data_IF_645909629162
#
_entry.id   IF_645909629162
#
_cell.length_a   1.000
_cell.length_b   1.000
_cell.length_c   1.000
_cell.angle_alpha   90.00
_cell.angle_beta   90.00
_cell.angle_gamma   90.00
#
_symmetry.space_group_name_H-M   'P 1'
#
loop_
_entity.id
_entity.type
_entity.pdbx_description
1 polymer ?
#
# COMPACT_ATOMS: atom_id res chain seq x y z
N UNK A 1 -17.46 32.96 -8.82
CA UNK A 1 -17.04 31.66 -8.98
C UNK A 1 -15.76 31.91 -7.54
N UNK A 2 -16.14 31.83 -6.18
CA UNK A 2 -15.33 31.63 -4.77
C UNK A 2 -14.59 30.88 -4.87
N UNK A 3 -13.17 30.62 -5.72
CA UNK A 3 -12.20 29.72 -5.42
C UNK A 3 -11.89 30.01 -3.71
N UNK A 4 -12.53 28.93 -3.20
CA UNK A 4 -12.11 28.25 -1.80
C UNK A 4 -10.78 27.84 -1.35
N UNK A 5 -9.74 28.90 -1.43
CA UNK A 5 -8.08 28.75 -0.80
C UNK A 5 -8.30 27.80 0.12
N UNK A 6 -8.02 26.17 0.67
CA UNK A 6 -8.18 25.52 1.29
C UNK A 6 -6.49 25.54 1.48
N UNK A 7 -6.83 25.84 3.18
CA UNK A 7 -5.58 26.59 3.86
C UNK A 7 -4.47 25.70 3.15
N UNK A 8 -3.52 25.90 3.16
CA UNK A 8 -2.02 25.30 3.04
C UNK A 8 -1.78 24.51 4.91
N UNK A 9 -1.86 22.92 4.73
CA UNK A 9 -1.59 22.82 6.06
C UNK A 9 0.04 22.62 6.76
N UNK A 10 -0.22 22.84 7.40
CA UNK A 10 1.46 22.92 8.13
C UNK A 10 1.73 21.93 9.16
N UNK A 11 3.43 21.28 8.97
CA UNK A 11 3.72 20.22 10.30
C UNK A 11 3.08 20.43 11.73
N UNK A 12 2.93 22.16 11.68
CA UNK A 12 3.02 22.45 13.44
C UNK A 12 1.29 22.12 13.42
N UNK A 13 0.54 22.12 12.49
CA UNK A 13 -1.33 21.76 12.84
C UNK A 13 -1.60 20.13 13.03
N UNK A 14 -0.20 19.34 12.90
CA UNK A 14 -0.65 18.06 13.12
C UNK A 14 0.01 17.48 14.50
N UNK A 15 -1.15 16.99 15.47
CA UNK A 15 -0.57 16.79 17.02
C UNK A 15 0.62 15.65 16.75
N UNK A 16 1.97 15.80 17.15
CA UNK A 16 2.58 14.69 17.08
C UNK A 16 4.52 15.32 17.14
N UNK A 17 5.39 14.43 17.30
CA UNK A 17 6.78 14.73 16.99
C UNK A 17 7.08 15.25 15.84
N UNK A 18 7.73 16.80 15.72
CA UNK A 18 8.25 16.58 14.33
C UNK A 18 9.57 16.40 14.06
N UNK A 19 9.89 15.53 12.95
CA UNK A 19 10.98 15.28 12.16
C UNK A 19 11.33 15.11 10.76
N UNK A 20 11.91 14.94 9.76
CA UNK A 20 12.44 14.94 8.75
C UNK A 20 12.46 13.76 7.88
N UNK A 21 12.51 13.90 6.41
CA UNK A 21 12.15 12.59 5.62
C UNK A 21 12.50 13.25 4.36
N UNK A 22 13.50 12.89 3.81
CA UNK A 22 14.16 13.70 2.68
C UNK A 22 14.32 15.02 2.51
N UNK A 23 14.55 15.89 3.51
CA UNK A 23 14.50 17.52 3.28
C UNK A 23 12.23 17.89 3.15
N UNK A 24 12.06 16.98 3.90
CA UNK A 24 10.40 17.27 3.92
C UNK A 24 9.89 17.29 4.84
N UNK A 25 9.00 18.46 6.00
CA UNK A 25 8.38 18.21 7.13
C UNK A 25 7.54 16.44 7.35
N UNK A 26 8.07 16.13 8.58
CA UNK A 26 7.35 14.72 8.96
C UNK A 26 6.78 14.70 10.46
N UNK A 27 5.97 14.57 10.57
CA UNK A 27 5.34 14.31 11.95
C UNK A 27 5.09 12.88 12.24
N UNK A 28 5.43 12.04 13.58
CA UNK A 28 5.62 11.00 14.10
C UNK A 28 4.44 11.28 15.32
N UNK A 29 3.69 10.62 15.39
CA UNK A 29 2.03 10.19 16.45
C UNK A 29 1.49 8.52 16.22
N UNK A 30 1.06 8.76 17.68
CA UNK A 30 0.56 7.40 17.96
C UNK A 30 -0.79 7.27 17.72
N UNK A 31 -1.19 6.43 17.31
CA UNK A 31 -2.95 6.65 17.10
C UNK A 31 -3.25 4.90 18.12
N UNK A 32 -3.70 5.04 18.96
CA UNK A 32 -4.06 4.12 20.05
C UNK A 32 -2.38 2.97 20.37
N UNK A 33 -2.64 1.91 19.47
CA UNK A 33 -0.83 1.48 19.86
C UNK A 33 -0.22 1.03 18.79
N UNK A 34 -0.72 2.68 17.72
CA UNK A 34 -0.34 2.40 16.38
C UNK A 34 0.81 3.51 16.31
N UNK A 35 2.33 3.11 15.76
CA UNK A 35 2.77 4.45 15.41
C UNK A 35 2.55 4.93 14.20
N UNK A 36 2.38 6.06 14.03
CA UNK A 36 2.08 6.82 12.59
C UNK A 36 3.18 7.84 11.99
N UNK A 37 2.89 8.02 11.04
CA UNK A 37 3.76 9.01 10.08
C UNK A 37 2.75 9.90 8.84
N UNK A 38 3.26 11.03 9.07
CA UNK A 38 2.73 12.02 8.28
C UNK A 38 3.65 12.76 7.51
N UNK A 39 4.69 12.65 6.15
CA UNK A 39 5.03 13.59 5.49
C UNK A 39 4.40 14.44 4.49
N UNK A 40 4.59 15.50 4.71
CA UNK A 40 4.50 16.94 3.96
C UNK A 40 5.22 17.06 2.78
N UNK A 41 4.63 17.55 2.26
CA UNK A 41 4.83 18.54 0.90
C UNK A 41 5.00 19.83 0.96
N UNK A 42 6.09 20.43 0.43
CA UNK A 42 6.24 21.81 0.69
C UNK A 42 5.48 22.65 0.35
N UNK A 43 4.67 22.22 -0.57
CA UNK A 43 3.11 23.05 -1.20
C UNK A 43 2.25 21.69 -1.79
N UNK A 44 1.42 21.79 -1.14
CA UNK A 44 0.62 20.72 -1.10
C UNK A 44 -0.31 20.87 -2.45
N UNK A 45 -0.68 20.02 -3.16
CA UNK A 45 -1.55 19.70 -4.10
C UNK A 45 -2.92 19.56 -4.27
N UNK A 46 -3.70 20.33 -4.51
CA UNK A 46 -5.21 20.65 -4.58
C UNK A 46 -5.78 19.12 -4.38
N UNK A 47 -6.58 19.45 -3.00
CA UNK A 47 -7.32 17.88 -2.75
C UNK A 47 -6.28 16.90 -1.34
N UNK A 48 -5.17 17.92 -1.94
CA UNK A 48 -4.20 17.13 -0.15
C UNK A 48 -4.35 15.40 -0.63
N UNK A 49 -3.58 14.87 -2.02
CA UNK A 49 -3.42 13.62 -2.80
C UNK A 49 -2.17 13.23 -2.06
N UNK A 50 -2.24 11.92 -1.89
CA UNK A 50 -1.25 10.99 -0.42
C UNK A 50 -1.13 9.74 -0.92
N UNK A 51 0.00 9.05 -0.93
CA UNK A 51 0.14 7.83 -0.86
C UNK A 51 0.42 7.17 0.69
N UNK A 52 -0.12 5.98 0.99
CA UNK A 52 0.18 5.37 1.91
C UNK A 52 0.80 4.04 1.89
N UNK A 53 2.22 3.99 2.54
CA UNK A 53 2.75 3.42 2.45
C UNK A 53 2.81 2.63 3.13
N UNK A 54 2.96 1.13 3.15
CA UNK A 54 2.40 -0.35 3.92
C UNK A 54 4.05 -0.84 4.50
N UNK A 55 4.21 -0.77 5.47
CA UNK A 55 5.65 -1.50 6.02
C UNK A 55 6.97 -0.92 5.49
N UNK A 56 8.40 -1.23 5.73
CA UNK A 56 9.32 -0.83 5.14
C UNK A 56 9.76 0.44 4.91
N UNK A 57 9.47 1.18 6.38
CA UNK A 57 9.31 2.63 6.06
C UNK A 57 10.71 3.33 5.82
N UNK A 58 10.67 3.98 4.92
CA UNK A 58 12.64 4.68 4.30
C UNK A 58 12.92 3.81 3.79
N UNK A 59 12.83 2.47 3.16
CA UNK A 59 13.08 1.95 2.41
C UNK A 59 12.83 1.63 0.80
N UNK A 60 14.03 2.48 0.43
CA UNK A 60 13.48 2.69 -1.51
C UNK A 60 12.74 3.30 -1.26
N UNK A 61 13.02 5.13 -1.10
CA UNK A 61 11.75 5.90 -1.37
C UNK A 61 11.79 7.04 -2.43
N UNK A 62 12.73 6.35 -3.11
CA UNK A 62 12.29 7.15 -4.89
C UNK A 62 10.88 7.60 -4.82
N UNK A 63 9.94 7.21 -4.80
CA UNK A 63 8.45 6.76 -5.66
C UNK A 63 8.18 8.09 -4.37
N UNK A 64 8.19 7.80 -3.17
CA UNK A 64 7.91 8.68 -1.93
C UNK A 64 8.07 9.87 -1.82
N UNK A 65 9.79 10.57 -2.37
CA UNK A 65 10.18 11.62 -2.63
C UNK A 65 9.67 12.13 -4.34
N UNK A 66 9.72 11.47 -4.96
CA UNK A 66 9.08 12.09 -6.08
C UNK A 66 7.59 12.80 -6.26
N UNK A 67 6.83 11.94 -5.41
CA UNK A 67 5.47 12.22 -5.28
C UNK A 67 5.68 13.11 -4.10
N UNK A 68 6.44 13.43 -3.25
CA UNK A 68 6.37 14.73 -1.98
C UNK A 68 6.63 16.05 -2.86
N UNK A 69 7.62 15.89 -4.28
CA UNK A 69 7.77 16.77 -4.77
C UNK A 69 6.86 17.49 -6.27
N UNK A 70 5.78 16.58 -5.94
CA UNK A 70 4.61 17.00 -7.01
C UNK A 70 3.87 17.10 -5.84
N UNK A 71 3.62 17.96 -4.84
CA UNK A 71 2.67 18.29 -3.66
C UNK A 71 1.97 17.42 -3.21
N UNK A 72 2.27 15.99 -2.41
CA UNK A 72 1.62 14.82 -2.08
C UNK A 72 2.00 14.68 -1.10
N UNK A 73 1.18 14.25 -0.49
CA UNK A 73 1.63 13.70 1.30
C UNK A 73 2.31 12.33 1.25
N UNK A 74 3.21 11.53 1.96
CA UNK A 74 3.14 10.05 2.20
C UNK A 74 2.54 9.98 3.61
N UNK A 75 1.79 8.85 4.04
CA UNK A 75 1.32 8.37 4.96
C UNK A 75 1.78 6.79 5.66
N UNK A 76 2.23 6.85 6.74
CA UNK A 76 2.52 5.29 6.87
C UNK A 76 1.80 5.20 8.49
N UNK A 77 1.08 4.06 8.57
CA UNK A 77 0.81 3.12 9.94
C UNK A 77 1.37 1.97 10.12
N UNK A 78 1.79 1.44 11.33
CA UNK A 78 2.45 0.23 11.52
C UNK A 78 1.29 -0.64 11.69
N UNK A 79 1.54 -1.60 11.07
CA UNK A 79 0.61 -3.20 10.91
C UNK A 79 1.72 -4.18 10.30
N UNK A 80 3.12 -3.73 10.62
CA UNK A 80 4.12 -4.65 10.04
C UNK A 80 3.63 -5.94 10.82
N UNK A 81 3.50 -6.37 11.84
CA UNK A 81 3.84 -8.03 12.86
C UNK A 81 2.08 -8.05 12.37
N UNK A 82 0.89 -7.87 11.40
CA UNK A 82 -0.12 -8.07 11.70
C UNK A 82 -0.69 -8.56 10.11
N UNK A 83 0.49 -8.40 9.75
CA UNK A 83 -0.03 -9.27 8.17
C UNK A 83 -1.65 -9.23 7.31
N UNK A 84 -1.69 -8.31 7.45
CA UNK A 84 -2.91 -7.74 6.65
C UNK A 84 -4.13 -8.43 7.64
N UNK A 85 -4.14 -8.79 8.77
CA UNK A 85 -5.17 -9.51 9.29
C UNK A 85 -6.36 -8.94 9.34
N UNK A 86 -7.44 -9.20 9.81
CA UNK A 86 -8.85 -8.29 10.19
C UNK A 86 -8.74 -7.13 11.26
N UNK A 87 -7.20 -7.45 11.66
CA UNK A 87 -6.96 -6.51 13.02
C UNK A 87 -6.22 -5.25 12.04
N UNK A 88 -5.50 -5.42 11.40
CA UNK A 88 -4.65 -5.05 10.40
C UNK A 88 -5.12 -3.79 9.96
N UNK A 89 -6.41 -4.61 9.17
CA UNK A 89 -7.46 -3.30 8.37
C UNK A 89 -8.29 -2.19 9.51
N UNK A 90 -8.80 -3.03 10.64
CA UNK A 90 -9.06 -2.02 11.50
C UNK A 90 -8.67 -1.26 12.20
N UNK A 91 -7.17 -1.43 12.05
CA UNK A 91 -6.09 -0.42 12.73
C UNK A 91 -5.78 0.97 11.32
N UNK A 92 -6.04 0.11 10.22
CA UNK A 92 -6.03 1.40 9.12
C UNK A 92 -7.02 1.90 8.77
N UNK A 93 -8.54 1.27 9.42
CA UNK A 93 -9.52 1.97 8.48
C UNK A 93 -9.51 3.08 9.76
N UNK A 94 -9.20 3.04 11.07
CA UNK A 94 -8.70 4.36 12.39
C UNK A 94 -7.93 5.63 11.75
N UNK A 95 -6.69 5.24 11.12
CA UNK A 95 -5.73 6.07 10.41
C UNK A 95 -6.17 6.53 9.03
N UNK A 96 -7.12 6.01 8.75
CA UNK A 96 -7.60 6.60 7.02
C UNK A 96 -8.89 7.73 7.82
N UNK A 97 -9.39 7.52 8.37
CA UNK A 97 -10.56 8.22 9.31
C UNK A 97 -10.02 9.31 10.06
N UNK A 98 -8.78 9.31 10.26
CA UNK A 98 -7.84 10.45 11.22
C UNK A 98 -7.43 11.24 10.09
N UNK A 99 -6.91 10.95 9.02
CA UNK A 99 -6.29 11.73 7.86
C UNK A 99 -7.24 12.12 7.32
N UNK A 100 -8.62 11.70 6.94
CA UNK A 100 -9.42 12.52 6.05
C UNK A 100 -10.48 12.78 6.72
N UNK A 101 -10.87 12.92 7.65
CA UNK A 101 -11.99 13.53 8.68
C UNK A 101 -10.93 15.04 9.21
N UNK A 102 -10.33 14.65 10.16
CA UNK A 102 -9.50 15.64 10.56
C UNK A 102 -8.74 16.70 10.00
N UNK A 103 -7.27 16.11 9.08
CA UNK A 103 -6.77 16.63 8.40
C UNK A 103 -6.97 16.94 6.48
N UNK A 104 -8.45 16.46 6.26
CA UNK A 104 -9.22 16.40 5.05
C UNK A 104 -8.13 15.80 3.89
N UNK A 105 -7.19 15.02 4.42
CA UNK A 105 -7.18 14.62 3.09
C UNK A 105 -8.04 14.05 2.06
N UNK A 106 -7.11 13.52 0.76
CA UNK A 106 -8.09 13.16 -0.62
C UNK A 106 -8.90 11.87 0.30
N UNK A 107 -10.01 11.25 0.22
CA UNK A 107 -10.28 10.29 0.51
C UNK A 107 -10.11 8.79 -0.16
N UNK A 108 -9.56 9.12 -1.25
CA UNK A 108 -8.74 7.98 -2.14
C UNK A 108 -7.79 8.24 -2.14
N UNK A 109 -6.76 7.74 -1.21
CA UNK A 109 -4.96 7.53 -0.87
C UNK A 109 -5.08 6.25 -2.55
N UNK A 110 -3.79 6.30 -2.87
CA UNK A 110 -2.79 5.58 -3.32
C UNK A 110 -1.97 4.03 -2.19
N UNK A 111 -2.25 3.25 -2.48
CA UNK A 111 -1.93 2.06 -1.55
C UNK A 111 -0.55 1.55 -2.56
N UNK A 112 0.82 1.35 -1.38
CA UNK A 112 1.99 0.93 -1.77
C UNK A 112 2.25 -0.32 -0.72
N UNK A 113 2.60 -0.83 -1.13
CA UNK A 113 3.27 -2.28 -0.62
C UNK A 113 3.84 -3.32 -1.13
N UNK A 114 5.44 -3.33 -0.45
CA UNK A 114 6.61 -3.92 -0.90
C UNK A 114 6.53 -5.19 0.18
N UNK A 115 6.98 -6.02 -0.57
CA UNK A 115 7.41 -7.57 0.30
C UNK A 115 6.07 -7.70 1.08
N UNK A 116 5.94 -8.37 2.32
CA UNK A 116 4.89 -8.77 3.02
C UNK A 116 3.63 -7.45 2.83
N UNK A 117 4.13 -5.96 2.80
CA UNK A 117 2.93 -4.61 2.86
C UNK A 117 2.23 -4.81 1.76
N UNK A 118 2.54 -6.41 0.55
CA UNK A 118 1.58 -6.54 0.03
C UNK A 118 0.15 -6.92 0.51
N UNK A 119 -0.24 -7.77 2.02
CA UNK A 119 -1.06 -8.78 2.44
C UNK A 119 -2.31 -7.47 3.09
N UNK A 120 -0.92 -6.30 3.18
CA UNK A 120 -2.10 -5.08 4.10
C UNK A 120 -2.98 -4.59 2.97
N UNK A 121 -1.83 -3.97 2.05
CA UNK A 121 -2.59 -2.73 1.01
C UNK A 121 -3.85 -3.75 0.46
N UNK A 122 -3.92 -4.78 0.06
CA UNK A 122 -5.17 -5.45 -1.11
C UNK A 122 -6.11 -6.07 0.13
N UNK A 123 -5.96 -6.51 1.49
CA UNK A 123 -7.26 -6.89 2.44
C UNK A 123 -7.66 -5.53 2.93
N UNK A 124 -6.69 -4.24 3.43
CA UNK A 124 -7.55 -3.23 3.16
C UNK A 124 -8.52 -2.68 1.98
N UNK A 125 -7.85 -2.42 0.67
CA UNK A 125 -8.49 -2.19 -0.42
C UNK A 125 -9.79 -3.31 -0.94
N UNK A 126 -9.97 -4.08 -0.66
CA UNK A 126 -11.06 -5.13 -0.52
C UNK A 126 -12.08 -4.72 -0.12
N UNK A 127 -11.51 -4.38 1.50
CA UNK A 127 -12.58 -4.33 2.32
C UNK A 127 -13.22 -2.78 2.08
N UNK A 128 -12.56 -1.70 1.13
CA UNK A 128 -12.99 -0.42 1.47
C UNK A 128 -12.75 0.11 -0.22
N UNK A 129 -12.93 -0.27 -1.20
CA UNK A 129 -12.90 0.02 -2.86
C UNK A 129 -12.97 0.74 -3.30
N UNK A 130 -13.97 1.66 -3.31
CA UNK A 130 -14.48 2.56 -3.20
C UNK A 130 -13.36 4.17 -2.72
N UNK A 131 -12.56 3.92 -2.11
CA UNK A 131 -11.56 4.52 -0.81
C UNK A 131 -10.40 4.23 -1.44
N UNK A 132 -10.33 3.71 -3.05
CA UNK A 132 -8.81 3.61 -3.61
C UNK A 132 -8.58 3.84 -4.86
N UNK A 133 -7.48 4.88 -4.72
CA UNK A 133 -7.17 5.77 -6.18
C UNK A 133 -6.29 4.29 -7.10
N UNK A 134 -5.40 3.65 -6.61
CA UNK A 134 -4.74 2.60 -7.52
C UNK A 134 -4.37 1.64 -6.34
N UNK A 135 -3.37 0.85 -6.90
CA UNK A 135 -2.36 0.10 -5.74
C UNK A 135 -1.08 -0.25 -6.61
N UNK A 136 -0.32 0.16 -5.37
CA UNK A 136 1.22 -0.17 -5.85
C UNK A 136 1.72 -0.98 -5.34
N UNK A 137 2.01 -2.62 -6.05
CA UNK A 137 2.55 -3.89 -5.05
C UNK A 137 3.78 -4.08 -5.66
N UNK A 138 5.14 -3.78 -4.71
CA UNK A 138 6.67 -4.30 -5.19
C UNK A 138 6.89 -5.64 -4.81
N UNK A 139 7.47 -6.67 -5.35
CA UNK A 139 7.51 -8.01 -5.05
C UNK A 139 6.32 -8.17 -3.86
N UNK A 140 4.79 -8.22 -4.20
CA UNK A 140 4.03 -7.95 -2.96
C UNK A 140 3.89 -9.23 -2.72
N UNK A 141 3.61 -9.98 -1.30
CA UNK A 141 3.18 -11.26 -0.84
C UNK A 141 1.65 -11.21 -1.15
N UNK A 142 1.18 -11.65 -2.19
CA UNK A 142 -0.13 -12.03 -2.64
C UNK A 142 -0.95 -13.12 -1.87
N UNK A 143 -0.22 -13.90 -1.36
CA UNK A 143 -0.70 -15.11 -0.67
C UNK A 143 0.06 -15.96 1.08
N UNK A 144 -0.02 -15.22 1.87
CA UNK A 144 0.38 -15.88 2.54
C UNK A 144 1.25 -17.17 3.12
N UNK A 145 -0.04 -18.58 1.94
CA UNK A 145 0.37 -19.76 2.26
C UNK A 145 2.05 -19.72 1.40
N UNK A 146 2.25 -18.91 0.23
CA UNK A 146 3.80 -18.65 -0.56
C UNK A 146 4.85 -18.14 0.16
N UNK A 147 4.24 -17.10 1.19
CA UNK A 147 5.10 -16.45 1.96
C UNK A 147 3.75 -15.92 2.72
N UNK A 148 4.41 -16.34 4.38
CA UNK A 148 5.67 -16.76 5.28
C UNK A 148 5.60 -17.93 5.11
N UNK A 149 4.42 -19.08 4.81
CA UNK A 149 4.21 -20.68 4.98
C UNK A 149 5.17 -21.17 4.17
N UNK A 150 5.64 -20.61 3.03
CA UNK A 150 6.55 -21.61 2.14
C UNK A 150 5.88 -22.54 1.16
N UNK A 151 4.56 -22.80 0.85
CA UNK A 151 3.73 -23.40 0.02
C UNK A 151 4.23 -23.39 -1.12
N UNK A 152 5.04 -24.54 -2.10
CA UNK A 152 5.08 -24.27 -3.30
C UNK A 152 6.71 -24.20 -3.43
N UNK A 153 7.75 -22.62 -4.29
CA UNK A 153 9.00 -22.39 -4.24
C UNK A 153 9.32 -21.97 -3.26
N UNK A 154 8.30 -20.95 -2.68
CA UNK A 154 8.91 -19.87 -2.03
C UNK A 154 9.53 -20.15 -0.68
N UNK A 155 11.02 -19.15 -0.55
CA UNK A 155 11.68 -19.85 0.97
C UNK A 155 10.48 -19.56 2.03
N UNK A 156 10.20 -20.56 2.77
CA UNK A 156 9.36 -20.30 3.90
C UNK A 156 9.78 -19.56 5.35
N UNK A 157 9.16 -18.74 5.77
CA UNK A 157 9.46 -18.20 7.17
C UNK A 157 9.14 -18.20 8.46
N UNK A 158 9.67 -19.82 9.05
CA UNK A 158 8.90 -20.68 10.31
C UNK A 158 8.52 -19.27 11.40
N UNK A 159 9.09 -18.68 11.67
CA UNK A 159 9.22 -17.27 12.71
C UNK A 159 7.42 -16.25 12.44
N UNK A 160 7.85 -15.89 11.30
CA UNK A 160 6.72 -14.85 10.25
C UNK A 160 5.60 -15.96 10.32
N UNK A 161 5.55 -17.12 10.08
CA UNK A 161 4.44 -17.92 9.90
C UNK A 161 3.83 -18.18 11.02
N UNK A 162 4.23 -18.56 12.19
CA UNK A 162 3.78 -18.50 13.52
C UNK A 162 3.26 -17.10 14.01
N UNK A 163 3.82 -16.34 13.41
CA UNK A 163 3.44 -14.45 13.74
C UNK A 163 1.77 -13.95 12.60
N UNK A 164 2.09 -15.06 11.44
CA UNK A 164 0.96 -14.36 10.41
C UNK A 164 -0.09 -15.36 11.29
N UNK A 165 0.25 -16.74 11.72
CA UNK A 165 -1.41 -17.39 12.10
C UNK A 165 -2.10 -16.48 13.44
N UNK A 166 -0.71 -15.99 14.28
CA UNK A 166 -1.25 -15.53 15.35
C UNK A 166 -1.99 -14.02 15.57
N UNK A 167 -1.52 -13.78 14.16
CA UNK A 167 -2.17 -12.05 13.96
C UNK A 167 -3.76 -12.54 13.34
N UNK A 168 -3.81 -13.90 12.51
CA UNK A 168 -5.22 -14.02 11.88
C UNK A 168 -6.06 -14.49 13.22
N UNK A 169 -5.44 -15.14 14.44
CA UNK A 169 -6.43 -16.33 15.05
C UNK A 169 -6.59 -17.11 14.32
N UNK A 170 -5.91 -17.99 13.22
CA UNK A 170 -5.74 -18.91 12.89
C UNK A 170 -4.93 -20.73 12.95
N UNK A 171 -5.31 -21.44 13.37
CA UNK A 171 -4.07 -23.06 13.59
C UNK A 171 -4.01 -22.97 12.08
N UNK A 172 -2.85 -24.00 11.73
CA UNK A 172 -2.41 -24.11 11.07
C UNK A 172 -3.12 -24.74 9.35
N UNK A 173 -4.11 -26.19 10.09
CA UNK A 173 -4.73 -26.26 9.39
C UNK A 173 -5.97 -25.06 8.72
N UNK A 174 -6.87 -24.62 9.39
CA UNK A 174 -7.63 -23.70 8.48
C UNK A 174 -6.52 -22.58 8.10
N UNK A 175 -5.71 -22.39 7.81
CA UNK A 175 -4.36 -21.04 7.75
C UNK A 175 -4.33 -21.66 5.86
N UNK A 176 -4.17 -22.89 5.97
CA UNK A 176 -4.02 -23.70 4.79
C UNK A 176 -5.35 -23.83 3.79
N UNK A 177 -6.81 -23.58 4.85
CA UNK A 177 -8.05 -23.82 4.22
C UNK A 177 -8.82 -22.33 3.26
N UNK A 178 -7.83 -20.71 4.28
CA UNK A 178 -7.95 -19.68 4.20
C UNK A 178 -8.30 -19.23 2.32
N UNK A 179 -9.20 -18.13 2.39
CA UNK A 179 -9.80 -17.85 1.03
C UNK A 179 -10.02 -16.30 1.24
N UNK A 180 -9.16 -15.53 1.51
CA UNK A 180 -9.43 -13.95 2.28
C UNK A 180 -7.87 -13.65 1.49
N UNK A 181 -6.66 -14.45 0.56
CA UNK A 181 -5.45 -13.90 0.72
C UNK A 181 -6.12 -12.79 -0.63
N UNK A 182 -5.02 -11.75 -0.75
CA UNK A 182 -4.99 -10.81 -1.76
C UNK A 182 -5.17 -11.14 -2.91
N UNK A 183 -4.98 -13.02 -3.61
CA UNK A 183 -5.13 -13.14 -4.44
C UNK A 183 -6.66 -13.88 -4.23
N UNK A 184 -7.19 -13.26 -3.53
CA UNK A 184 -8.77 -13.97 -3.43
C UNK A 184 -9.13 -12.94 -3.50
N UNK A 185 -11.22 -12.77 -3.85
CA UNK A 185 -12.13 -12.17 -3.52
C UNK A 185 -11.59 -10.57 -4.54
N UNK A 186 -10.52 -10.99 -5.54
CA UNK A 186 -10.81 -9.27 -6.50
C UNK A 186 -12.05 -8.59 -6.81
N UNK A 187 -13.11 -9.17 -7.37
CA UNK A 187 -14.20 -8.63 -7.92
C UNK A 187 -14.52 -7.25 -7.21
N UNK A 188 -14.60 -7.18 -5.85
CA UNK A 188 -15.22 -5.74 -5.60
C UNK A 188 -13.84 -4.53 -6.29
N UNK A 189 -12.69 -4.77 -6.24
CA UNK A 189 -11.54 -3.63 -6.84
C UNK A 189 -11.69 -3.61 -8.16
N UNK A 190 -12.00 -4.75 -8.92
CA UNK A 190 -13.02 -4.30 -10.18
C UNK A 190 -13.69 -3.98 -10.49
N UNK A 191 -14.92 -4.21 -9.85
CA UNK A 191 -16.21 -3.35 -9.93
C UNK A 191 -15.88 -2.06 -9.17
N UNK A 192 -14.83 -1.33 -8.43
CA UNK A 192 -14.79 -0.32 -8.22
C UNK A 192 -13.77 0.38 -9.03
N UNK A 193 -13.39 -0.13 -10.50
CA UNK A 193 -12.33 -0.27 -11.26
C UNK A 193 -11.20 0.53 -10.66
N UNK A 194 -10.56 -0.06 -9.56
CA UNK A 194 -8.82 0.15 -9.03
C UNK A 194 -7.79 -0.29 -10.25
N UNK A 195 -7.30 0.96 -10.81
CA UNK A 195 -6.13 0.27 -11.83
C UNK A 195 -4.75 -0.47 -10.47
N UNK A 196 -4.39 -1.33 -10.73
CA UNK A 196 -2.79 -2.11 -10.12
C UNK A 196 -1.56 -1.87 -10.93
N UNK A 197 -0.44 -1.91 -9.80
CA UNK A 197 0.78 -1.65 -11.29
C UNK A 197 1.73 -2.44 -9.98
N UNK A 198 2.34 -3.43 -10.75
CA UNK A 198 3.28 -4.21 -9.67
C UNK A 198 4.50 -4.28 -10.56
N UNK A 199 6.03 -4.32 -9.45
CA UNK A 199 7.10 -3.88 -9.75
C UNK A 199 8.09 -5.79 -9.39
N UNK A 200 8.68 -6.26 -10.19
CA UNK A 200 8.87 -8.27 -9.30
C UNK A 200 9.92 -8.49 -10.61
N UNK A 201 10.96 -8.96 -9.03
CA UNK A 201 12.23 -9.41 -10.27
C UNK A 201 11.87 -11.02 -10.64
N UNK A 202 12.45 -11.42 -11.21
CA UNK A 202 11.97 -12.48 -12.43
C UNK A 202 12.47 -13.67 -11.99
N UNK A 203 13.76 -13.73 -10.52
CA UNK A 203 13.69 -14.47 -10.26
C UNK A 203 13.91 -14.75 -8.58
N UNK A 204 12.82 -14.01 -8.43
CA UNK A 204 12.71 -13.81 -6.57
C UNK A 204 12.18 -15.21 -6.57
N UNK A 205 13.64 -15.97 -5.18
CA UNK A 205 12.85 -16.98 -4.36
C UNK A 205 12.45 -16.59 -3.28
N UNK A 206 12.00 -15.85 -2.77
CA UNK A 206 11.57 -15.19 -1.52
C UNK A 206 10.16 -15.37 -1.20
N UNK A 207 9.22 -14.60 -2.64
CA UNK A 207 8.23 -13.94 -3.04
C UNK A 207 7.99 -14.80 -4.51
N UNK A 208 8.26 -15.66 -5.04
CA UNK A 208 7.59 -15.89 -6.48
C UNK A 208 6.90 -15.52 -6.77
N UNK A 209 7.15 -14.81 -8.43
CA UNK A 209 6.00 -13.92 -9.16
C UNK A 209 5.01 -14.50 -9.61
N UNK A 210 5.07 -16.12 -9.87
CA UNK A 210 4.42 -17.24 -10.22
C UNK A 210 3.59 -17.83 -9.11
N UNK A 211 3.74 -17.85 -7.89
CA UNK A 211 2.67 -17.87 -6.70
C UNK A 211 2.05 -16.72 -6.62
N UNK A 212 2.56 -15.30 -6.65
CA UNK A 212 1.91 -14.37 -6.15
C UNK A 212 1.25 -13.53 -7.27
N UNK A 213 1.94 -12.73 -7.97
CA UNK A 213 1.76 -11.60 -8.60
C UNK A 213 1.45 -12.21 -9.88
N UNK A 214 1.92 -13.38 -10.74
CA UNK A 214 1.27 -14.08 -11.64
C UNK A 214 -0.39 -14.34 -11.69
N UNK A 215 -0.79 -15.28 -10.10
CA UNK A 215 -1.91 -15.72 -10.14
C UNK A 215 -2.26 -14.77 -9.78
N UNK A 216 -2.02 -13.40 -9.25
CA UNK A 216 -3.34 -11.92 -8.85
C UNK A 216 -3.54 -11.72 -10.50
N UNK A 217 -2.27 -11.19 -11.17
CA UNK A 217 -2.57 -10.57 -12.40
C UNK A 217 -3.62 -11.71 -13.17
N UNK A 218 -3.48 -12.82 -13.47
CA UNK A 218 -4.40 -13.97 -13.94
C UNK A 218 -5.86 -13.85 -13.51
N UNK A 219 -5.66 -13.41 -12.16
CA UNK A 219 -7.18 -13.48 -11.79
C UNK A 219 -8.25 -12.12 -11.70
N UNK A 220 -7.33 -11.03 -11.82
CA UNK A 220 -7.67 -9.55 -12.31
C UNK A 220 -8.08 -9.21 -13.24
N UNK A 221 -7.11 -9.57 -14.31
CA UNK A 221 -8.09 -9.50 -15.97
C UNK A 221 -8.63 -10.61 -15.88
N UNK A 222 -9.07 -12.15 -15.46
CA UNK A 222 -10.15 -12.49 -15.66
C UNK A 222 -11.32 -11.56 -15.67
N UNK A 223 -11.62 -10.85 -14.91
CA UNK A 223 -12.45 -10.27 -13.78
C UNK A 223 -12.54 -9.00 -14.85
N UNK A 224 -11.82 -8.63 -15.55
CA UNK A 224 -11.95 -7.63 -16.34
C UNK A 224 -11.15 -6.30 -15.88
N UNK A 225 -10.36 -6.46 -14.73
CA UNK A 225 -9.42 -5.78 -14.08
C UNK A 225 -8.25 -5.40 -14.60
N UNK A 226 -7.63 -3.58 -14.58
CA UNK A 226 -6.58 -3.24 -15.40
C UNK A 226 -5.46 -3.72 -14.63
N UNK A 227 -4.64 -4.33 -14.52
CA UNK A 227 -3.08 -4.63 -14.01
C UNK A 227 -1.82 -4.43 -15.00
N UNK A 228 -0.64 -3.71 -15.17
CA UNK A 228 0.48 -3.34 -15.16
C UNK A 228 1.88 -4.18 -14.31
N UNK A 229 2.02 -4.77 -14.65
CA UNK A 229 3.86 -5.54 -14.47
C UNK A 229 4.53 -4.97 -14.94
N UNK A 230 5.82 -4.57 -14.27
CA UNK A 230 7.24 -4.45 -14.69
C UNK A 230 8.05 -5.17 -14.25
N UNK A 231 8.65 -6.19 -15.20
CA UNK A 231 9.42 -6.93 -14.52
C UNK A 231 11.25 -6.52 -14.74
N UNK A 232 11.48 -7.14 -13.77
CA UNK A 232 13.02 -6.67 -13.53
C UNK A 232 13.92 -8.34 -13.89
N UNK A 233 14.45 -8.23 -15.21
CA UNK A 233 15.04 -9.66 -15.38
C UNK A 233 16.38 -9.66 -14.81
N UNK A 234 16.49 -11.01 -14.69
CA UNK A 234 17.58 -11.57 -13.64
C UNK A 234 17.79 -10.78 -12.31
N UNK A 235 16.84 -9.94 -11.64
CA UNK A 235 16.96 -9.32 -10.52
C UNK A 235 15.89 -10.85 -9.49
N UNK A 236 16.41 -10.77 -8.06
CA UNK A 236 15.63 -11.31 -7.27
C UNK A 236 14.61 -10.53 -6.07
N UNK A 237 14.42 -10.82 -5.15
CA UNK A 237 13.33 -10.05 -3.85
C UNK A 237 13.91 -8.76 -4.01
N UNK A 238 15.06 -8.20 -3.83
CA UNK A 238 16.23 -6.93 -3.66
C UNK A 238 17.00 -6.92 -5.29
N UNK A 239 17.34 -5.40 -5.48
CA UNK A 239 16.74 -4.41 -5.05
C UNK A 239 15.22 -4.33 -5.29
N UNK A 240 14.25 -3.51 -4.04
CA UNK A 240 12.71 -3.50 -4.15
C UNK A 240 12.66 -1.88 -5.43
N UNK A 241 11.59 -1.52 -5.73
CA UNK A 241 11.18 -0.57 -6.37
C UNK A 241 11.97 0.05 -8.14
N UNK A 242 11.49 0.79 -8.75
CA UNK A 242 12.69 0.79 -9.55
C UNK A 242 14.09 2.84 -8.91
N UNK A 243 15.36 2.75 -9.81
CA UNK A 243 16.00 3.17 -9.62
C UNK A 243 15.53 4.97 -10.19
N UNK A 244 14.25 4.71 -11.36
CA UNK A 244 13.77 5.75 -11.68
C UNK A 244 12.19 5.59 -11.77
N UNK A 245 12.16 6.65 -10.46
CA UNK A 245 10.44 5.89 -10.48
C UNK A 245 9.35 6.55 -11.65
N UNK A 246 9.90 7.75 -12.19
CA UNK A 246 9.25 7.75 -13.46
C UNK A 246 7.46 7.04 -13.51
N UNK A 247 8.09 5.99 -14.57
CA UNK A 247 6.89 4.94 -14.78
C UNK A 247 5.40 4.41 -13.51
N UNK A 248 6.03 4.59 -12.36
CA UNK A 248 5.06 4.54 -11.45
C UNK A 248 4.61 6.06 -10.82
N UNK A 249 5.16 7.13 -10.90
CA UNK A 249 4.36 8.84 -11.23
C UNK A 249 3.60 8.47 -12.15
N UNK A 250 3.86 8.28 -13.28
CA UNK A 250 3.32 8.48 -14.83
C UNK A 250 1.86 7.65 -14.35
N UNK A 251 1.86 6.37 -13.80
CA UNK A 251 0.98 5.64 -13.65
C UNK A 251 -0.23 5.89 -12.54
N UNK A 252 0.56 6.67 -11.57
CA UNK A 252 -0.13 6.91 -9.92
C UNK A 252 -1.20 8.53 -10.59
N UNK A 253 -0.10 9.47 -11.11
CA UNK A 253 -0.60 10.54 -11.53
C UNK A 253 -1.94 10.52 -12.60
N UNK A 254 -1.90 9.27 -13.98
CA UNK A 254 -3.13 8.82 -14.55
C UNK A 254 -4.10 8.48 -13.89
N UNK A 255 -4.07 7.23 -12.97
CA UNK A 255 -4.79 6.92 -12.43
C UNK A 255 -5.89 7.85 -10.95
N UNK A 256 -5.05 8.85 -10.61
CA UNK A 256 -5.53 10.11 -10.07
C UNK A 256 -6.43 10.97 -10.95
N UNK A 257 -6.17 11.55 -11.94
CA UNK A 257 -6.95 12.11 -12.94
C UNK A 257 -8.53 11.41 -13.10
N UNK A 258 -8.29 9.80 -13.11
CA UNK A 258 -9.44 9.53 -13.99
C UNK A 258 -10.47 9.10 -12.88
N UNK A 259 -9.93 9.07 -11.58
CA UNK A 259 -10.43 9.02 -9.89
C UNK A 259 -10.52 10.14 -9.26
N UNK A 260 -11.11 11.30 -9.73
CA UNK A 260 -10.59 12.29 -8.64
C UNK A 260 -11.20 12.44 -7.54
N UNK A 261 -10.53 12.70 -6.57
CA UNK A 261 -11.39 12.69 -4.90
C UNK A 261 -12.80 13.54 -5.32
N UNK A 262 -13.79 12.79 -4.51
CA UNK A 262 -14.86 13.73 -4.94
C UNK A 262 -15.05 14.50 -3.93
N UNK A 263 -14.81 16.17 -4.79
CA UNK A 263 -14.94 17.08 -3.96
C UNK A 263 -16.11 17.69 -3.47
N UNK A 264 -16.28 17.62 -2.74
CA UNK A 264 -17.23 17.65 -1.25
C UNK A 264 -17.91 19.58 -1.56
#
# INVERSE_FOLDING_TARGET
>A
MLLWLTPLLSAAEFEGKQSNFHGFPMVELALGDARCRVVLPKESAVGRPWIWRARFWGHEPQLDVALLKSGWHVAYCDVGNLFGSPRAVKRWDAFYEHLTAKYQFNPRPVLEGMSRGGLIIYNWAKANPEKVTCIYGDAPVCDFKSWPAGRGQGKASAGAWQACLKAYGLTEAEAWEYRGNPIDGLAPLVKAGVPLIHVVGDVDVVVPVDENTSVLERRYKKLGGTIQVIHKPGVGHHPHSLKDPSPLVAFILQAAARRPGVAK
#
